data_IF_142292901802
#
_entry.id   IF_142292901802
#
_cell.length_a   1.000
_cell.length_b   1.000
_cell.length_c   1.000
_cell.angle_alpha   90.00
_cell.angle_beta   90.00
_cell.angle_gamma   90.00
#
_symmetry.space_group_name_H-M   'P 1'
#
loop_
_entity.id
_entity.type
_entity.pdbx_description
1 polymer ?
2 non-polymer ?
3 non-polymer ?
4 water ?
#
# COMPACT_ATOMS: atom_id res chain seq x y z
N UNK A 1 9.36 -2.60 10.55
CA UNK A 1 9.42 -3.23 9.19
C UNK A 1 9.46 -2.25 8.02
N UNK A 2 9.28 -2.79 6.81
CA UNK A 2 9.42 -2.00 5.60
C UNK A 2 8.11 -1.27 5.11
N UNK A 3 6.96 -1.68 5.62
CA UNK A 3 5.69 -1.00 5.45
C UNK A 3 5.16 -0.50 6.80
N UNK A 4 4.24 0.44 6.76
CA UNK A 4 3.73 1.07 7.97
C UNK A 4 2.36 1.59 7.69
N UNK A 5 1.31 1.13 8.43
CA UNK A 5 -0.10 1.68 8.26
C UNK A 5 -0.20 3.17 8.57
N UNK A 6 -0.90 3.90 7.73
CA UNK A 6 -1.23 5.28 7.97
C UNK A 6 -1.88 5.46 9.33
N UNK A 7 -2.71 4.52 9.72
CA UNK A 7 -3.46 4.60 10.98
C UNK A 7 -3.41 3.32 11.74
N UNK A 8 -2.35 3.18 12.59
CA UNK A 8 -2.16 1.93 13.29
C UNK A 8 -3.29 1.47 14.23
N UNK A 9 -4.00 2.41 14.78
CA UNK A 9 -5.14 2.11 15.67
C UNK A 9 -6.29 1.41 14.95
N UNK A 10 -6.36 1.57 13.63
CA UNK A 10 -7.41 0.93 12.84
C UNK A 10 -6.89 -0.30 12.13
N UNK A 11 -5.71 -0.77 12.57
CA UNK A 11 -5.17 -2.04 12.15
C UNK A 11 -6.23 -3.14 12.25
N UNK A 12 -6.95 -3.15 13.35
CA UNK A 12 -7.94 -4.18 13.66
C UNK A 12 -9.28 -3.98 12.91
N UNK A 13 -9.79 -5.02 12.27
CA UNK A 13 -11.11 -4.97 11.64
C UNK A 13 -12.22 -4.60 12.61
N UNK A 14 -12.15 -5.09 13.85
CA UNK A 14 -13.14 -4.79 14.85
C UNK A 14 -13.08 -3.33 15.18
N UNK A 15 -11.88 -2.75 15.21
CA UNK A 15 -11.79 -1.30 15.50
C UNK A 15 -12.35 -0.51 14.33
N UNK A 16 -12.07 -0.96 13.13
CA UNK A 16 -12.70 -0.29 11.96
C UNK A 16 -14.19 -0.44 11.95
N UNK A 17 -14.71 -1.61 12.31
CA UNK A 17 -16.15 -1.84 12.34
C UNK A 17 -16.87 -0.91 13.35
N UNK A 18 -16.26 -0.73 14.52
CA UNK A 18 -16.80 0.20 15.51
C UNK A 18 -16.91 1.65 15.02
N UNK A 19 -16.02 2.07 14.11
CA UNK A 19 -16.02 3.46 13.62
C UNK A 19 -17.28 3.86 12.95
N UNK A 20 -18.08 2.90 12.47
CA UNK A 20 -19.28 3.16 11.74
C UNK A 20 -20.58 3.32 12.58
N UNK A 21 -20.43 3.52 13.86
CA UNK A 21 -21.55 3.71 14.77
C UNK A 21 -22.53 4.77 14.25
N UNK A 22 -22.00 5.87 13.74
CA UNK A 22 -22.78 7.02 13.23
C UNK A 22 -22.69 7.19 11.70
N UNK A 23 -22.40 6.09 10.99
CA UNK A 23 -22.41 6.05 9.53
C UNK A 23 -23.80 6.51 9.11
N UNK A 24 -23.90 7.41 8.12
CA UNK A 24 -25.21 8.01 7.80
C UNK A 24 -26.14 7.01 7.18
N UNK A 25 -27.43 7.26 7.35
CA UNK A 25 -28.43 6.30 6.88
C UNK A 25 -28.60 6.29 5.35
N UNK A 26 -28.12 7.32 4.67
CA UNK A 26 -28.12 7.37 3.19
C UNK A 26 -26.97 6.59 2.56
N UNK A 27 -25.97 6.24 3.35
CA UNK A 27 -24.78 5.57 2.82
C UNK A 27 -25.03 4.04 2.68
N UNK A 28 -25.08 3.55 1.45
CA UNK A 28 -25.68 2.24 1.21
C UNK A 28 -24.71 1.11 1.47
N UNK A 29 -23.38 1.38 1.46
CA UNK A 29 -22.44 0.29 1.69
C UNK A 29 -22.48 -0.03 3.20
N UNK A 30 -22.34 -1.32 3.48
CA UNK A 30 -22.37 -1.76 4.88
C UNK A 30 -21.03 -1.57 5.56
N UNK A 31 -21.04 -1.19 6.85
CA UNK A 31 -19.84 -1.23 7.66
C UNK A 31 -19.06 -2.58 7.56
N UNK A 32 -19.77 -3.69 7.51
CA UNK A 32 -19.10 -4.97 7.30
C UNK A 32 -18.21 -4.99 6.07
N UNK A 33 -18.76 -4.60 4.94
CA UNK A 33 -17.99 -4.66 3.69
C UNK A 33 -16.85 -3.66 3.71
N UNK A 34 -17.13 -2.44 4.21
CA UNK A 34 -16.13 -1.42 4.22
C UNK A 34 -14.95 -1.79 5.13
N UNK A 35 -15.22 -2.27 6.32
CA UNK A 35 -14.20 -2.64 7.29
C UNK A 35 -13.39 -3.78 6.75
N UNK A 36 -14.06 -4.69 6.07
CA UNK A 36 -13.36 -5.81 5.50
C UNK A 36 -12.34 -5.44 4.40
N UNK A 37 -12.64 -4.32 3.72
CA UNK A 37 -11.72 -3.72 2.71
C UNK A 37 -10.69 -2.77 3.28
N UNK A 38 -10.52 -2.77 4.61
CA UNK A 38 -9.51 -1.94 5.28
C UNK A 38 -9.95 -0.51 5.63
N UNK A 39 -11.21 -0.20 5.41
CA UNK A 39 -11.76 1.14 5.53
C UNK A 39 -12.44 1.38 6.84
N UNK A 40 -12.26 2.58 7.38
CA UNK A 40 -13.01 3.01 8.54
C UNK A 40 -13.60 4.40 8.33
N UNK A 41 -14.57 4.74 9.15
CA UNK A 41 -15.36 5.99 8.97
C UNK A 41 -14.53 7.16 9.56
N UNK A 42 -14.40 8.19 8.76
CA UNK A 42 -13.74 9.46 9.21
C UNK A 42 -14.64 10.42 10.05
N UNK A 43 -15.91 10.10 10.16
CA UNK A 43 -16.84 10.96 10.89
C UNK A 43 -17.47 12.09 10.03
N UNK A 44 -17.05 12.19 8.77
CA UNK A 44 -17.47 13.25 7.86
C UNK A 44 -18.19 12.66 6.66
N UNK A 45 -19.46 13.06 6.45
CA UNK A 45 -20.29 12.61 5.31
C UNK A 45 -20.25 11.07 5.17
N UNK A 46 -20.00 10.62 3.97
CA UNK A 46 -19.83 9.18 3.68
C UNK A 46 -18.39 8.82 3.36
N UNK A 47 -17.46 9.56 3.98
CA UNK A 47 -16.03 9.49 3.69
C UNK A 47 -15.38 8.46 4.63
N UNK A 48 -14.78 7.45 4.02
CA UNK A 48 -13.98 6.45 4.77
C UNK A 48 -12.51 6.61 4.41
N UNK A 49 -11.64 5.99 5.21
CA UNK A 49 -10.23 6.03 4.90
C UNK A 49 -9.62 4.65 5.17
N UNK A 50 -8.60 4.30 4.40
CA UNK A 50 -7.87 3.05 4.58
C UNK A 50 -6.83 3.15 5.68
N UNK A 51 -6.89 2.20 6.64
CA UNK A 51 -5.86 2.16 7.70
C UNK A 51 -4.44 1.96 7.19
N UNK A 52 -4.30 1.31 6.03
CA UNK A 52 -3.02 0.90 5.55
C UNK A 52 -2.41 1.98 4.68
N UNK A 53 -3.05 2.26 3.55
CA UNK A 53 -2.48 3.26 2.60
C UNK A 53 -2.84 4.71 2.93
N UNK A 54 -3.89 4.91 3.72
CA UNK A 54 -4.44 6.20 4.05
C UNK A 54 -5.37 6.84 3.05
N UNK A 55 -5.59 6.17 1.95
CA UNK A 55 -6.47 6.66 0.90
C UNK A 55 -7.86 6.92 1.45
N UNK A 56 -8.52 7.94 0.90
CA UNK A 56 -9.90 8.28 1.24
C UNK A 56 -10.86 8.05 0.09
N UNK A 57 -12.05 7.63 0.45
CA UNK A 57 -13.11 7.36 -0.52
C UNK A 57 -14.37 8.02 -0.02
N UNK A 58 -15.08 8.74 -0.89
CA UNK A 58 -16.32 9.37 -0.48
C UNK A 58 -17.19 9.57 -1.69
N UNK A 59 -18.38 10.13 -1.47
CA UNK A 59 -19.42 10.30 -2.53
C UNK A 59 -19.60 8.98 -3.27
N UNK A 60 -19.95 7.94 -2.49
CA UNK A 60 -20.25 6.58 -3.01
C UNK A 60 -21.47 6.57 -3.93
N UNK A 61 -21.42 5.72 -4.95
CA UNK A 61 -22.48 5.68 -6.00
C UNK A 61 -23.06 4.31 -6.12
N UNK A 62 -24.30 4.21 -6.66
CA UNK A 62 -24.87 2.88 -6.78
C UNK A 62 -23.96 1.91 -7.55
N UNK A 63 -23.92 0.67 -7.08
CA UNK A 63 -23.09 -0.33 -7.69
C UNK A 63 -21.60 -0.26 -7.34
N UNK A 64 -21.19 0.76 -6.56
CA UNK A 64 -19.82 0.80 -6.05
C UNK A 64 -19.70 -0.41 -5.11
N UNK A 65 -18.53 -1.06 -5.14
CA UNK A 65 -18.15 -2.03 -4.14
C UNK A 65 -16.96 -1.43 -3.37
N UNK A 66 -16.81 -1.81 -2.11
CA UNK A 66 -15.65 -1.33 -1.31
C UNK A 66 -14.29 -1.73 -1.85
N UNK A 67 -14.13 -3.02 -2.09
CA UNK A 67 -12.85 -3.48 -2.57
C UNK A 67 -12.50 -2.93 -3.95
N UNK A 68 -13.48 -2.92 -4.85
CA UNK A 68 -13.20 -2.47 -6.21
C UNK A 68 -12.85 -0.97 -6.24
N UNK A 69 -13.52 -0.14 -5.43
CA UNK A 69 -13.19 1.29 -5.41
C UNK A 69 -11.81 1.51 -4.75
N UNK A 70 -11.55 0.74 -3.70
CA UNK A 70 -10.24 0.79 -2.99
C UNK A 70 -9.08 0.46 -3.97
N UNK A 71 -9.24 -0.66 -4.70
CA UNK A 71 -8.25 -1.10 -5.67
C UNK A 71 -8.07 -0.15 -6.86
N UNK A 72 -9.18 0.41 -7.31
CA UNK A 72 -9.17 1.31 -8.45
C UNK A 72 -8.40 2.58 -8.18
N UNK A 73 -8.67 3.20 -7.05
CA UNK A 73 -8.04 4.44 -6.68
C UNK A 73 -6.68 4.27 -6.05
N UNK A 74 -6.46 3.19 -5.30
CA UNK A 74 -5.28 2.97 -4.49
C UNK A 74 -4.70 1.59 -4.73
N UNK A 75 -4.31 1.34 -5.97
CA UNK A 75 -3.89 -0.05 -6.33
C UNK A 75 -2.59 -0.50 -5.67
N UNK A 76 -1.78 0.46 -5.18
CA UNK A 76 -0.50 0.08 -4.59
C UNK A 76 -0.52 0.00 -3.07
N UNK A 77 -1.71 0.01 -2.54
CA UNK A 77 -1.94 -0.21 -1.11
C UNK A 77 -1.52 -1.58 -0.64
N UNK A 78 -0.76 -1.67 0.46
CA UNK A 78 -0.29 -3.02 0.89
C UNK A 78 -1.50 -3.88 1.27
N UNK A 79 -2.58 -3.25 1.71
CA UNK A 79 -3.76 -4.04 2.09
C UNK A 79 -4.44 -4.66 0.86
N UNK A 80 -4.57 -3.84 -0.18
CA UNK A 80 -5.10 -4.27 -1.43
C UNK A 80 -4.21 -5.35 -2.04
N UNK A 81 -2.89 -5.18 -1.96
CA UNK A 81 -1.93 -6.12 -2.57
C UNK A 81 -1.63 -7.39 -1.76
N UNK A 82 -2.08 -7.41 -0.52
CA UNK A 82 -1.85 -8.46 0.45
C UNK A 82 -3.05 -9.38 0.58
N UNK A 83 -4.15 -9.01 -0.08
CA UNK A 83 -5.51 -9.57 0.11
C UNK A 83 -5.65 -11.03 -0.37
N UNK B 9 9.02 3.17 -18.66
CA UNK B 9 10.16 4.05 -18.20
C UNK B 9 11.00 3.37 -17.11
N UNK B 10 10.35 2.97 -16.01
CA UNK B 10 11.04 2.19 -14.96
C UNK B 10 10.91 0.69 -15.19
N UNK B 11 10.47 0.28 -16.38
CA UNK B 11 10.49 -1.13 -16.80
C UNK B 11 11.88 -1.75 -16.94
N UNK B 12 12.84 -0.89 -17.30
CA UNK B 12 14.23 -1.27 -17.49
C UNK B 12 14.91 -1.33 -16.12
N UNK B 13 15.51 -2.49 -15.80
CA UNK B 13 16.27 -2.67 -14.57
C UNK B 13 17.43 -1.70 -14.56
N UNK B 14 17.91 -1.41 -15.77
CA UNK B 14 18.87 -0.36 -15.98
C UNK B 14 18.37 1.08 -15.61
N UNK B 15 17.12 1.41 -15.92
CA UNK B 15 16.55 2.74 -15.62
C UNK B 15 16.24 2.85 -14.12
N UNK B 16 15.90 1.71 -13.52
CA UNK B 16 15.70 1.64 -12.05
C UNK B 16 17.02 1.92 -11.34
N UNK B 17 18.10 1.40 -11.90
CA UNK B 17 19.43 1.62 -11.25
C UNK B 17 19.78 3.06 -11.22
N UNK B 18 19.57 3.73 -12.34
CA UNK B 18 19.84 5.15 -12.47
C UNK B 18 19.10 6.01 -11.47
N UNK B 19 17.90 5.58 -11.06
CA UNK B 19 17.14 6.29 -10.05
C UNK B 19 17.85 6.42 -8.70
N UNK B 20 18.81 5.56 -8.46
CA UNK B 20 19.52 5.50 -7.17
C UNK B 20 20.66 6.51 -7.04
N UNK B 21 20.64 7.51 -7.94
CA UNK B 21 21.38 8.76 -7.70
C UNK B 21 20.85 9.32 -6.39
N UNK B 22 21.78 9.64 -5.53
CA UNK B 22 21.47 10.22 -4.25
C UNK B 22 20.94 9.23 -3.21
N UNK B 23 21.03 7.92 -3.47
CA UNK B 23 20.68 6.84 -2.51
C UNK B 23 21.59 7.03 -1.30
N UNK B 24 21.02 7.10 -0.09
CA UNK B 24 21.90 7.50 1.02
C UNK B 24 22.94 6.46 1.34
N UNK B 25 24.09 6.90 1.86
CA UNK B 25 25.21 5.96 2.12
C UNK B 25 24.91 4.99 3.24
N UNK B 26 24.04 5.39 4.17
CA UNK B 26 23.74 4.57 5.35
C UNK B 26 22.92 3.36 4.98
N UNK B 27 22.22 3.46 3.85
CA UNK B 27 21.22 2.45 3.51
C UNK B 27 21.82 1.05 3.44
N UNK B 28 21.04 0.10 3.93
CA UNK B 28 21.51 -1.24 4.19
C UNK B 28 21.33 -2.23 3.01
N UNK B 29 20.86 -1.77 1.84
CA UNK B 29 20.86 -2.52 0.59
C UNK B 29 21.38 -1.67 -0.57
N UNK B 30 21.84 -2.31 -1.63
CA UNK B 30 22.42 -1.62 -2.80
C UNK B 30 21.36 -1.30 -3.84
N UNK B 31 21.59 -0.22 -4.62
CA UNK B 31 20.79 0.06 -5.83
C UNK B 31 20.62 -1.19 -6.71
N UNK B 32 21.68 -2.00 -6.91
CA UNK B 32 21.58 -3.19 -7.77
C UNK B 32 20.63 -4.30 -7.24
N UNK B 33 20.70 -4.61 -5.95
CA UNK B 33 19.78 -5.62 -5.42
C UNK B 33 18.32 -5.13 -5.49
N UNK B 34 18.17 -3.87 -5.18
CA UNK B 34 16.84 -3.29 -5.17
C UNK B 34 16.24 -3.25 -6.57
N UNK B 35 16.96 -2.66 -7.53
CA UNK B 35 16.46 -2.59 -8.94
C UNK B 35 16.17 -3.97 -9.51
N UNK B 36 16.99 -4.93 -9.15
CA UNK B 36 16.79 -6.31 -9.62
C UNK B 36 15.49 -6.94 -9.08
N UNK B 37 15.10 -6.52 -7.89
CA UNK B 37 13.79 -6.90 -7.31
C UNK B 37 12.57 -5.98 -7.72
N UNK B 38 12.75 -5.13 -8.71
CA UNK B 38 11.71 -4.32 -9.34
C UNK B 38 11.55 -2.95 -8.71
N UNK B 39 12.47 -2.60 -7.81
CA UNK B 39 12.35 -1.40 -6.99
C UNK B 39 13.25 -0.27 -7.48
N UNK B 40 12.71 0.95 -7.48
CA UNK B 40 13.47 2.12 -7.80
C UNK B 40 13.37 3.18 -6.69
N UNK B 41 14.30 4.12 -6.69
CA UNK B 41 14.37 5.10 -5.58
C UNK B 41 13.29 6.16 -5.78
N UNK B 42 12.62 6.54 -4.69
CA UNK B 42 11.63 7.60 -4.77
C UNK B 42 12.21 9.02 -4.60
N UNK B 43 13.46 9.08 -4.11
CA UNK B 43 14.15 10.33 -3.90
C UNK B 43 14.25 10.81 -2.48
N UNK B 44 13.51 10.17 -1.57
CA UNK B 44 13.52 10.51 -0.15
C UNK B 44 13.89 9.33 0.77
N UNK B 45 14.70 9.63 1.81
CA UNK B 45 15.12 8.62 2.80
C UNK B 45 15.72 7.43 2.06
N UNK B 46 15.32 6.22 2.49
CA UNK B 46 15.71 4.94 1.82
C UNK B 46 14.46 4.29 1.20
N UNK B 47 13.50 5.15 0.79
CA UNK B 47 12.24 4.70 0.26
C UNK B 47 12.33 4.29 -1.19
N UNK B 48 11.76 3.14 -1.52
CA UNK B 48 11.77 2.68 -2.89
C UNK B 48 10.33 2.24 -3.24
N UNK B 49 10.09 2.11 -4.54
CA UNK B 49 8.81 1.57 -4.99
C UNK B 49 8.90 0.63 -6.18
N UNK B 50 7.92 -0.26 -6.27
CA UNK B 50 7.92 -1.28 -7.36
C UNK B 50 7.34 -0.77 -8.67
N UNK B 51 8.05 -1.01 -9.76
CA UNK B 51 7.61 -0.52 -11.07
C UNK B 51 6.38 -1.21 -11.58
N UNK B 52 6.09 -2.38 -10.99
CA UNK B 52 4.97 -3.23 -11.36
C UNK B 52 3.72 -3.01 -10.49
N UNK B 53 3.85 -3.12 -9.20
CA UNK B 53 2.69 -2.92 -8.29
C UNK B 53 2.57 -1.53 -7.63
N UNK B 54 3.66 -0.76 -7.66
CA UNK B 54 3.71 0.52 -7.07
C UNK B 54 3.87 0.56 -5.57
N UNK B 55 3.96 -0.60 -4.95
CA UNK B 55 4.12 -0.67 -3.49
C UNK B 55 5.41 -0.04 -3.04
N UNK B 56 5.38 0.62 -1.89
CA UNK B 56 6.54 1.40 -1.38
C UNK B 56 7.07 0.64 -0.18
N UNK B 57 8.39 0.65 -0.03
CA UNK B 57 9.11 0.03 1.09
C UNK B 57 10.16 1.05 1.56
N UNK B 58 10.38 1.11 2.87
CA UNK B 58 11.38 2.03 3.47
C UNK B 58 11.82 1.50 4.79
N UNK B 59 12.78 2.18 5.40
CA UNK B 59 13.30 1.80 6.69
C UNK B 59 13.87 0.39 6.67
N UNK B 60 14.65 0.14 5.64
CA UNK B 60 15.34 -1.16 5.51
C UNK B 60 16.26 -1.40 6.71
N UNK B 61 16.27 -2.65 7.18
CA UNK B 61 17.17 -3.00 8.32
C UNK B 61 18.28 -3.92 7.87
N UNK B 62 19.40 -3.90 8.61
CA UNK B 62 20.48 -4.83 8.29
C UNK B 62 19.92 -6.24 8.15
N UNK B 63 20.32 -6.95 7.09
CA UNK B 63 19.88 -8.33 6.97
C UNK B 63 18.66 -8.50 6.05
N UNK B 64 17.92 -7.42 5.82
CA UNK B 64 16.76 -7.49 4.90
C UNK B 64 17.22 -7.83 3.50
N UNK B 65 16.38 -8.54 2.75
CA UNK B 65 16.65 -8.77 1.34
C UNK B 65 15.51 -8.13 0.55
N UNK B 66 15.83 -7.48 -0.56
CA UNK B 66 14.80 -6.76 -1.38
C UNK B 66 13.68 -7.69 -1.78
N UNK B 67 14.02 -8.84 -2.32
CA UNK B 67 12.93 -9.77 -2.81
C UNK B 67 12.02 -10.22 -1.69
N UNK B 68 12.62 -10.62 -0.58
CA UNK B 68 11.87 -11.09 0.55
C UNK B 68 10.87 -10.07 1.09
N UNK B 69 11.30 -8.82 1.26
CA UNK B 69 10.40 -7.78 1.74
C UNK B 69 9.29 -7.50 0.70
N UNK B 70 9.72 -7.46 -0.56
CA UNK B 70 8.75 -7.17 -1.66
C UNK B 70 7.61 -8.21 -1.69
N UNK B 71 7.98 -9.47 -1.60
CA UNK B 71 7.01 -10.56 -1.59
C UNK B 71 6.17 -10.59 -0.31
N UNK B 72 6.79 -10.26 0.81
CA UNK B 72 6.07 -10.22 2.12
C UNK B 72 4.93 -9.19 2.16
N UNK B 73 5.20 -8.01 1.62
CA UNK B 73 4.24 -6.92 1.73
C UNK B 73 3.32 -6.77 0.55
N UNK B 74 3.75 -7.22 -0.63
CA UNK B 74 2.96 -7.06 -1.86
C UNK B 74 2.90 -8.41 -2.55
N UNK B 75 2.26 -9.40 -1.88
CA UNK B 75 2.25 -10.75 -2.48
C UNK B 75 1.47 -10.89 -3.79
N UNK B 76 0.49 -10.02 -4.00
CA UNK B 76 -0.30 -10.04 -5.22
C UNK B 76 0.32 -9.23 -6.38
N UNK B 77 1.49 -8.61 -6.18
CA UNK B 77 2.23 -8.00 -7.26
C UNK B 77 2.48 -9.03 -8.32
N UNK B 78 2.19 -8.64 -9.59
CA UNK B 78 2.44 -9.53 -10.71
C UNK B 78 3.89 -9.93 -10.89
N UNK B 79 4.79 -8.99 -10.65
CA UNK B 79 6.22 -9.22 -10.75
C UNK B 79 6.65 -10.23 -9.70
N UNK B 80 6.19 -10.03 -8.47
CA UNK B 80 6.43 -11.00 -7.38
C UNK B 80 5.84 -12.41 -7.74
N UNK B 81 4.60 -12.45 -8.26
CA UNK B 81 3.97 -13.75 -8.56
C UNK B 81 4.76 -14.47 -9.65
N UNK B 82 5.38 -13.74 -10.57
CA UNK B 82 6.16 -14.37 -11.66
C UNK B 82 7.48 -14.95 -11.14
N UNK B 83 8.14 -14.15 -10.32
CA UNK B 83 9.38 -14.50 -9.64
C UNK B 83 9.20 -15.75 -8.82
N UNK B 84 8.03 -15.89 -8.21
CA UNK B 84 7.75 -17.06 -7.42
C UNK B 84 7.61 -18.28 -8.31
#
# INVERSE_FOLDING_TARGET
>A
GTIYPRNPAMYSEEARLKSFQNWPDYAHLTPRELASAGLYYTGIGDQVQCFACGGKLKNWEPGDRAWSEHRRHFPNCFFVLGRNLN
>B
GTIYPRNPAMYSEEARLKSFQNWPDYAHLTPRELASAGLYYTGIGDQVQCFACGGKLKNWEPGDRAWSEHRRHFPNCFFVLGRNLN
#
